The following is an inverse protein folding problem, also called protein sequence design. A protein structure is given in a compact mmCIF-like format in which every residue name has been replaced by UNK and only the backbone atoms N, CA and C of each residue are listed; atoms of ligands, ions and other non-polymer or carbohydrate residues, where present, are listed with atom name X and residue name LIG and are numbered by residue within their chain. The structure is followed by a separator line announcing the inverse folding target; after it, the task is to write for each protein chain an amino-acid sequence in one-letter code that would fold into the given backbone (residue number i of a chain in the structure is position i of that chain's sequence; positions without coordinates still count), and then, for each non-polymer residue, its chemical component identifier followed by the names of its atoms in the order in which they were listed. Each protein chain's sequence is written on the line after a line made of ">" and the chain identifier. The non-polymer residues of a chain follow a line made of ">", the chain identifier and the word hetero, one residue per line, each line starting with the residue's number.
data_IF_017752339000
#
_entry.id   IF_017752339000
#
_cell.length_a   1.000
_cell.length_b   1.000
_cell.length_c   1.000
_cell.angle_alpha   90.00
_cell.angle_beta   90.00
_cell.angle_gamma   90.00
#
_symmetry.space_group_name_H-M   'P 1'
#
loop_
_entity.id
_entity.type
_entity.pdbx_description
1 polymer ?
#
# COMPACT_ATOMS: atom_id res chain seq x y z
N UNK A 1 35.31 7.11 13.79
CA UNK A 1 33.94 7.94 14.12
C UNK A 1 33.13 7.79 12.96
N UNK A 2 31.98 7.30 13.22
CA UNK A 2 31.37 6.52 12.33
C UNK A 2 30.23 7.16 11.29
N UNK A 3 30.47 6.83 9.89
CA UNK A 3 29.87 7.08 8.42
C UNK A 3 28.63 5.94 8.42
N UNK A 4 27.68 6.35 9.14
CA UNK A 4 26.04 6.47 9.70
C UNK A 4 25.11 7.02 9.71
N UNK A 5 25.22 7.98 8.89
CA UNK A 5 24.28 9.19 8.06
C UNK A 5 23.94 8.12 6.90
N UNK A 6 22.99 7.00 6.63
CA UNK A 6 23.22 6.43 5.16
C UNK A 6 22.25 7.04 5.09
N UNK A 7 22.44 7.82 3.96
CA UNK A 7 21.48 9.08 3.21
C UNK A 7 20.53 8.06 2.67
N UNK A 8 19.34 7.85 2.95
CA UNK A 8 18.45 7.12 2.46
C UNK A 8 17.99 7.45 1.05
N UNK A 9 18.40 6.61 0.01
CA UNK A 9 17.55 7.21 -1.20
C UNK A 9 16.09 7.27 -1.46
N UNK A 10 14.87 8.51 -1.46
CA UNK A 10 14.38 9.15 -1.25
C UNK A 10 12.99 8.24 -2.17
N UNK A 11 13.73 7.60 -3.16
CA UNK A 11 13.05 6.44 -4.15
C UNK A 11 13.28 5.27 -3.48
N UNK A 12 14.35 4.33 -2.68
CA UNK A 12 14.08 3.56 -1.85
C UNK A 12 13.07 3.65 -0.66
N UNK A 13 12.93 4.54 -0.14
CA UNK A 13 11.92 5.09 1.01
C UNK A 13 10.80 4.92 0.44
N UNK A 14 10.49 5.53 -0.85
CA UNK A 14 8.66 5.68 -1.23
C UNK A 14 8.40 3.93 -1.95
N UNK A 15 9.67 3.42 -2.58
CA UNK A 15 9.20 2.20 -2.54
C UNK A 15 9.09 1.01 -1.52
N UNK A 16 9.51 1.27 -0.40
CA UNK A 16 9.66 0.33 1.17
C UNK A 16 8.13 0.62 1.68
N UNK A 17 8.15 2.36 1.14
CA UNK A 17 6.49 2.23 1.81
C UNK A 17 5.31 2.23 0.59
N UNK A 18 5.38 2.31 -0.24
CA UNK A 18 4.27 1.77 -1.05
C UNK A 18 3.96 0.23 -0.77
N UNK A 19 5.59 -0.70 -0.74
CA UNK A 19 5.48 -1.77 -0.64
C UNK A 19 4.21 -2.33 1.37
N UNK A 20 4.62 -2.28 1.95
CA UNK A 20 4.06 -1.37 3.55
C UNK A 20 2.66 -1.47 3.68
N UNK A 21 2.21 -0.32 2.64
CA UNK A 21 1.07 0.05 2.36
C UNK A 21 -0.04 -0.95 1.41
N UNK A 22 0.88 -1.41 0.59
CA UNK A 22 0.32 -2.94 -0.28
C UNK A 22 -0.65 -3.85 0.73
N UNK A 23 0.78 -4.19 1.48
CA UNK A 23 0.45 -5.47 2.26
C UNK A 23 -0.51 -5.16 3.77
N UNK A 24 -0.64 -3.92 4.06
CA UNK A 24 -1.82 -3.66 4.84
C UNK A 24 -2.88 -3.54 4.05
N UNK A 25 -3.19 -3.12 2.95
CA UNK A 25 -4.39 -3.07 2.34
C UNK A 25 -4.84 -4.67 2.08
N UNK A 26 -4.03 -4.93 1.55
CA UNK A 26 -4.11 -6.48 1.64
C UNK A 26 -4.65 -7.25 2.95
N UNK A 27 -3.74 -7.79 3.93
CA UNK A 27 -3.99 -7.92 5.18
C UNK A 27 -5.45 -7.55 5.80
N UNK A 28 -5.91 -6.34 5.98
CA UNK A 28 -6.89 -5.50 6.05
C UNK A 28 -8.53 -6.01 4.96
N UNK A 29 -8.29 -5.94 4.10
CA UNK A 29 -9.16 -6.27 3.39
C UNK A 29 -9.76 -7.85 2.85
N UNK A 30 -8.64 -8.69 3.71
CA UNK A 30 -8.83 -10.43 3.80
C UNK A 30 -9.73 -10.39 4.71
N UNK A 31 -9.08 -9.87 6.06
CA UNK A 31 -10.20 -9.75 7.58
C UNK A 31 -11.26 -9.21 7.59
N UNK A 32 -11.31 -7.74 6.41
CA UNK A 32 -12.56 -7.21 6.88
C UNK A 32 -14.10 -7.78 5.55
N UNK A 33 -13.38 -8.84 4.64
CA UNK A 33 -14.48 -9.09 3.63
C UNK A 33 -14.28 -10.80 3.78
N UNK A 34 -13.77 -11.15 5.20
CA UNK A 34 -13.54 -12.96 5.79
C UNK A 34 -13.21 -13.31 4.44
N UNK A 35 -11.89 -12.86 3.35
CA UNK A 35 -11.87 -14.00 2.06
C UNK A 35 -10.03 -13.82 2.31
N UNK A 36 -9.56 -15.67 1.75
CA UNK A 36 -8.67 -15.43 1.77
C UNK A 36 -7.39 -14.38 1.60
N UNK A 37 -6.19 -14.48 1.87
CA UNK A 37 -5.14 -13.59 1.06
C UNK A 37 -5.01 -13.33 0.33
N UNK A 38 -4.98 -14.26 -0.84
CA UNK A 38 -4.68 -14.74 -2.16
C UNK A 38 -5.67 -13.62 -3.20
N UNK A 39 -7.18 -14.33 -2.93
CA UNK A 39 -8.15 -13.66 -3.44
C UNK A 39 -7.82 -11.82 -3.10
N UNK A 40 -7.95 -11.90 -1.87
CA UNK A 40 -7.33 -9.97 -1.54
C UNK A 40 -6.22 -9.67 -2.35
N UNK A 41 -5.48 -10.06 -2.55
CA UNK A 41 -4.26 -9.49 -3.59
C UNK A 41 -4.84 -9.21 -4.94
N UNK A 42 -5.33 -10.62 -4.99
CA UNK A 42 -6.26 -10.49 -6.79
C UNK A 42 -6.96 -9.38 -7.10
N UNK A 43 -7.76 -8.85 -5.46
CA UNK A 43 -8.80 -7.77 -5.50
C UNK A 43 -8.33 -6.45 -5.59
N UNK A 44 -7.07 -6.69 -4.72
CA UNK A 44 -6.70 -5.01 -4.74
C UNK A 44 -5.42 -4.94 -5.82
N UNK A 45 -4.63 -5.82 -6.33
CA UNK A 45 -4.15 -5.78 -7.43
C UNK A 45 -4.75 -5.32 -9.26
N UNK A 46 -5.69 -6.01 -8.96
CA UNK A 46 -6.60 -5.54 -10.04
C UNK A 46 -7.72 -4.12 -9.74
N UNK A 47 -7.42 -3.60 -9.07
CA UNK A 47 -8.22 -2.44 -8.34
C UNK A 47 -7.66 -0.89 -9.27
N UNK A 48 -8.60 -0.27 -9.20
CA UNK A 48 -8.44 1.22 -9.64
C UNK A 48 -7.37 1.97 -8.34
N UNK A 49 -7.97 1.63 -7.04
CA UNK A 49 -6.80 2.02 -6.01
C UNK A 49 -5.83 1.69 -5.81
N UNK A 50 -5.27 0.52 -6.44
CA UNK A 50 -3.86 0.08 -6.64
C UNK A 50 -3.14 0.67 -8.00
N UNK A 51 -3.99 0.74 -8.94
CA UNK A 51 -3.80 2.33 -9.70
C UNK A 51 -3.15 3.39 -9.54
N UNK A 52 -4.34 4.00 -8.58
CA UNK A 52 -3.60 5.22 -8.46
C UNK A 52 -2.95 5.59 -7.06
N UNK A 53 -2.94 4.51 -6.11
CA UNK A 53 -1.73 4.54 -5.30
C UNK A 53 -0.33 4.43 -6.05
N UNK A 54 -0.34 3.56 -7.25
CA UNK A 54 1.37 3.04 -7.99
C UNK A 54 1.31 4.48 -8.79
N UNK A 55 0.37 5.30 -9.05
CA UNK A 55 0.52 6.45 -10.12
C UNK A 55 0.69 7.61 -9.21
N UNK A 56 0.61 7.98 -7.66
CA UNK A 56 0.45 8.83 -7.21
C UNK A 56 -0.55 9.58 -7.48
N UNK A 57 -1.78 9.09 -7.98
CA UNK A 57 -2.80 9.89 -7.85
C UNK A 57 -3.52 10.75 -6.66
N UNK A 58 -3.41 12.11 -6.74
CA UNK A 58 -4.54 12.53 -5.58
C UNK A 58 -3.89 12.78 -4.17
N UNK A 59 -2.54 12.11 -4.16
CA UNK A 59 -1.71 11.46 -3.16
C UNK A 59 -2.79 10.70 -2.46
N UNK A 60 -3.54 9.82 -2.72
CA UNK A 60 -4.27 8.93 -2.00
C UNK A 60 -3.03 8.07 -1.22
N UNK A 61 -2.40 7.55 -1.95
CA UNK A 61 -1.32 6.91 -1.10
C UNK A 61 -1.09 7.06 0.52
N UNK A 62 -1.21 8.11 0.55
CA UNK A 62 -1.40 9.26 2.45
C UNK A 62 -2.29 8.96 2.85
N UNK A 63 -3.20 8.58 2.63
CA UNK A 63 -4.90 8.53 2.90
C UNK A 63 -4.84 7.01 4.69
N UNK A 64 -5.40 7.32 5.30
CA UNK A 64 -5.64 5.54 6.21
C UNK A 64 -5.71 4.59 5.54
N UNK A 65 -5.13 3.65 5.18
CA UNK A 65 -5.18 2.11 4.72
C UNK A 65 -6.66 1.61 4.87
N UNK A 66 -7.22 2.09 5.53
CA UNK A 66 -8.37 1.04 6.23
C UNK A 66 -9.67 1.92 5.68
N UNK A 67 -9.57 3.04 5.55
CA UNK A 67 -10.35 4.12 4.99
C UNK A 67 -10.52 3.28 3.35
N UNK A 68 -9.20 3.47 2.78
CA UNK A 68 -8.68 3.46 1.14
C UNK A 68 -9.57 1.78 1.06
N UNK A 69 -9.41 1.19 1.70
CA UNK A 69 -10.03 -0.37 1.67
C UNK A 69 -11.74 -0.17 1.89
N UNK A 70 -12.24 0.53 3.03
CA UNK A 70 -13.90 0.76 2.90
C UNK A 70 -14.30 1.27 2.13
N UNK A 71 -13.94 2.32 1.21
CA UNK A 71 -14.98 3.24 0.43
C UNK A 71 -14.84 3.08 -1.18
N UNK A 72 -13.31 1.94 -1.31
CA UNK A 72 -12.61 1.77 -2.32
C UNK A 72 -12.34 0.74 -3.19
N UNK A 73 -12.28 -0.42 -2.24
CA UNK A 73 -12.45 -1.93 -2.50
C UNK A 73 -13.48 -2.62 -1.94
#
# INVERSE_FOLDING_TARGET
>A
MSDTMKQTNPEVLEKQYLQELDNSIITYLSSFRHIPVQEAMDTYYNSRLCEYIHQGKYDIQYLDYKLLVEEYL
#
